data_IF_478860254298
#
_entry.id   IF_478860254298
#
_cell.length_a   1.000
_cell.length_b   1.000
_cell.length_c   1.000
_cell.angle_alpha   90.00
_cell.angle_beta   90.00
_cell.angle_gamma   90.00
#
_symmetry.space_group_name_H-M   'P 1'
#
loop_
_entity.id
_entity.type
_entity.pdbx_description
1 polymer ?
#
# COMPACT_ATOMS: atom_id res chain seq x y z
N UNK A 1 1.14 -3.84 36.83
CA UNK A 1 0.77 -3.46 35.50
C UNK A 1 -0.45 -3.40 35.17
N UNK A 2 -1.32 -1.91 34.28
CA UNK A 2 -2.52 -2.17 33.50
C UNK A 2 -2.60 -3.24 32.53
N UNK A 3 -4.18 -3.77 32.83
CA UNK A 3 -4.47 -4.60 31.67
C UNK A 3 -4.66 -3.59 30.04
N UNK A 4 -4.47 -4.49 29.35
CA UNK A 4 -4.48 -3.61 28.07
C UNK A 4 -6.08 -3.01 27.51
N UNK A 5 -7.29 -4.03 28.32
CA UNK A 5 -8.38 -3.15 28.12
C UNK A 5 -8.56 -1.83 28.94
N UNK A 6 -7.76 -1.93 30.27
CA UNK A 6 -7.69 -0.22 31.04
C UNK A 6 -6.99 0.90 30.27
N UNK A 7 -5.97 0.49 29.50
CA UNK A 7 -5.42 1.35 29.09
C UNK A 7 -5.75 1.83 27.30
N UNK A 8 -6.77 1.00 27.08
CA UNK A 8 -7.55 1.00 25.88
C UNK A 8 -8.90 1.58 26.16
N UNK A 9 -9.30 1.62 27.55
CA UNK A 9 -10.75 2.34 27.79
C UNK A 9 -9.72 4.17 27.97
N UNK A 10 -8.35 3.97 29.14
CA UNK A 10 -8.14 5.21 29.10
C UNK A 10 -7.92 6.25 27.88
N UNK A 11 -7.16 5.92 27.06
CA UNK A 11 -6.81 6.32 25.38
C UNK A 11 -8.28 6.93 25.11
N UNK A 12 -9.17 6.00 24.81
CA UNK A 12 -10.64 6.03 24.55
C UNK A 12 -11.31 7.51 24.84
N UNK A 13 -11.02 7.40 26.27
CA UNK A 13 -11.58 8.42 27.04
C UNK A 13 -11.00 9.91 26.99
N UNK A 14 -9.81 10.06 26.95
CA UNK A 14 -9.36 11.23 26.58
C UNK A 14 -9.57 11.36 25.06
N UNK A 15 -9.10 10.80 24.07
CA UNK A 15 -9.61 11.54 22.96
C UNK A 15 -10.95 11.61 22.86
N UNK A 16 -12.25 11.18 23.26
CA UNK A 16 -13.54 11.40 23.24
C UNK A 16 -13.99 12.99 24.17
N UNK A 17 -13.34 13.09 25.02
CA UNK A 17 -12.87 14.53 25.99
C UNK A 17 -12.67 15.61 24.78
N UNK A 18 -11.22 15.01 24.56
CA UNK A 18 -10.50 16.05 23.29
C UNK A 18 -11.06 16.64 22.31
N UNK A 19 -11.63 15.41 21.81
CA UNK A 19 -12.74 15.72 20.35
C UNK A 19 -13.83 16.63 20.95
N UNK A 20 -14.67 16.57 21.65
CA UNK A 20 -15.27 17.10 22.27
C UNK A 20 -14.92 18.52 22.40
N UNK A 21 -14.71 18.80 23.62
CA UNK A 21 -13.59 19.92 23.96
C UNK A 21 -13.40 20.68 22.59
N UNK A 22 -12.56 20.17 21.74
CA UNK A 22 -11.81 20.78 20.39
C UNK A 22 -13.63 21.33 19.81
N UNK A 23 -14.51 20.55 19.70
CA UNK A 23 -15.37 20.81 18.60
C UNK A 23 -16.32 22.38 18.79
N UNK A 24 -16.05 22.19 20.20
CA UNK A 24 -17.28 22.97 21.34
C UNK A 24 -16.36 24.38 21.07
N UNK A 25 -15.03 24.53 21.12
CA UNK A 25 -14.08 25.49 20.99
C UNK A 25 -14.40 26.12 19.61
N UNK A 26 -13.98 25.00 18.41
CA UNK A 26 -13.95 25.50 17.39
C UNK A 26 -15.15 26.18 16.28
N UNK A 27 -16.46 25.71 17.08
CA UNK A 27 -17.66 26.24 16.34
C UNK A 27 -17.77 27.70 17.35
N UNK A 28 -17.30 27.38 18.42
CA UNK A 28 -17.87 28.90 18.87
C UNK A 28 -16.73 29.83 18.42
N UNK A 29 -15.47 29.61 18.31
CA UNK A 29 -14.52 30.29 17.72
C UNK A 29 -15.03 31.29 16.07
N UNK A 30 -15.66 29.88 14.82
CA UNK A 30 -16.17 30.21 14.06
C UNK A 30 -17.44 31.67 14.09
N UNK A 31 -18.41 31.20 14.95
CA UNK A 31 -19.40 31.85 15.63
C UNK A 31 -19.11 33.24 15.71
N UNK A 32 -17.97 33.37 16.81
CA UNK A 32 -18.05 34.75 17.41
C UNK A 32 -16.86 35.52 16.52
N UNK A 33 -15.61 34.58 15.52
CA UNK A 33 -15.14 35.30 14.78
C UNK A 33 -15.48 35.69 13.75
N UNK A 34 -16.84 35.67 13.23
CA UNK A 34 -18.04 35.92 12.34
C UNK A 34 -18.83 37.53 12.59
N UNK A 35 -19.03 36.86 13.66
CA UNK A 35 -19.92 38.41 14.18
C UNK A 35 -19.03 39.21 14.69
N UNK A 36 -17.57 39.33 14.93
CA UNK A 36 -16.92 40.54 15.12
C UNK A 36 -15.83 40.49 14.34
N UNK A 37 -15.81 40.13 13.26
CA UNK A 37 -15.16 40.11 12.10
C UNK A 37 -14.08 39.91 11.93
N UNK A 38 -13.30 39.28 12.73
CA UNK A 38 -11.84 38.58 13.02
C UNK A 38 -11.86 36.95 12.10
N UNK A 39 -10.92 37.65 10.61
CA UNK A 39 -10.86 36.56 9.87
C UNK A 39 -9.59 35.54 10.70
N UNK A 40 -8.61 36.12 11.39
CA UNK A 40 -7.58 35.46 12.31
C UNK A 40 -8.44 34.18 13.36
N UNK A 41 -9.62 34.58 13.70
CA UNK A 41 -10.36 33.77 14.69
C UNK A 41 -11.50 33.06 13.63
N UNK A 42 -11.72 33.29 13.01
CA UNK A 42 -12.33 32.21 12.23
C UNK A 42 -11.70 31.28 11.21
N UNK A 43 -10.27 31.46 11.35
CA UNK A 43 -9.29 30.72 10.57
C UNK A 43 -8.28 29.67 11.72
N UNK A 44 -9.01 29.79 12.72
CA UNK A 44 -8.05 29.04 13.96
C UNK A 44 -9.68 28.33 13.95
N UNK A 45 -10.64 28.75 14.63
CA UNK A 45 -11.52 28.02 14.54
C UNK A 45 -12.00 26.94 13.55
N UNK A 46 -11.49 27.16 12.21
CA UNK A 46 -11.40 26.40 11.12
C UNK A 46 -10.56 25.08 11.16
N UNK A 47 -9.48 25.49 11.43
CA UNK A 47 -8.80 24.81 11.87
C UNK A 47 -8.90 24.00 12.61
N UNK A 48 -9.12 24.01 14.09
CA UNK A 48 -10.06 23.55 15.09
C UNK A 48 -11.31 22.68 14.36
N UNK A 49 -12.00 22.99 14.00
CA UNK A 49 -12.89 21.98 13.47
C UNK A 49 -12.81 21.29 12.15
N UNK A 50 -11.89 21.39 11.64
CA UNK A 50 -11.63 20.89 10.42
C UNK A 50 -10.24 19.24 10.58
N UNK A 51 -9.30 19.79 12.15
CA UNK A 51 -9.23 18.87 12.92
C UNK A 51 -10.23 17.57 13.44
N UNK A 52 -11.22 17.69 13.72
CA UNK A 52 -12.53 17.05 14.66
C UNK A 52 -12.69 16.53 12.98
N UNK A 53 -13.43 17.03 12.38
CA UNK A 53 -13.70 16.43 11.03
C UNK A 53 -12.97 15.47 10.39
N UNK A 54 -12.00 15.80 10.37
CA UNK A 54 -10.10 14.36 9.80
C UNK A 54 -10.34 13.57 11.17
N UNK A 55 -10.50 13.66 12.26
CA UNK A 55 -10.52 12.66 13.23
C UNK A 55 -12.08 11.74 13.02
N UNK A 56 -12.54 12.64 12.86
CA UNK A 56 -14.60 11.82 12.70
C UNK A 56 -14.41 11.54 11.45
N UNK A 57 -14.31 11.75 10.68
CA UNK A 57 -14.13 11.30 9.06
C UNK A 57 -13.23 9.83 9.16
N UNK A 58 -11.98 10.01 9.33
CA UNK A 58 -11.15 8.43 9.62
C UNK A 58 -11.96 7.44 10.62
N UNK A 59 -12.63 8.18 11.57
CA UNK A 59 -13.26 6.89 12.22
C UNK A 59 -14.59 6.36 11.45
N UNK A 60 -15.21 6.88 10.78
CA UNK A 60 -16.63 6.89 9.93
C UNK A 60 -15.98 5.52 8.72
N UNK A 61 -14.57 6.99 7.80
CA UNK A 61 -14.21 5.76 6.85
C UNK A 61 -13.19 4.74 7.15
N UNK A 62 -12.84 4.13 7.77
CA UNK A 62 -12.32 2.89 8.67
C UNK A 62 -13.51 2.28 8.38
N UNK A 63 -14.42 2.20 9.56
CA UNK A 63 -15.44 1.78 9.85
C UNK A 63 -16.06 0.84 8.32
N UNK A 64 -16.22 2.06 7.28
CA UNK A 64 -16.67 1.20 5.80
C UNK A 64 -15.70 0.94 4.97
N UNK A 65 -14.67 1.09 5.43
CA UNK A 65 -13.14 0.94 4.71
C UNK A 65 -12.47 -0.61 5.01
N UNK A 66 -13.18 -0.79 6.66
CA UNK A 66 -12.66 -2.23 6.97
C UNK A 66 -13.62 -3.51 6.57
N UNK A 67 -14.83 -3.24 5.84
CA UNK A 67 -15.60 -4.46 5.16
C UNK A 67 -14.56 -4.72 3.79
N UNK A 68 -14.53 -6.47 4.50
CA UNK A 68 -13.70 -6.99 3.32
C UNK A 68 -14.38 -7.23 2.12
N UNK A 69 -13.88 -8.19 1.58
CA UNK A 69 -14.64 -8.49 0.27
C UNK A 69 -15.79 -8.85 0.41
N UNK A 70 -16.48 -8.41 -1.51
CA UNK A 70 -17.99 -8.57 -1.41
C UNK A 70 -18.04 -9.20 -2.82
N UNK A 71 -19.06 -9.26 -3.20
CA UNK A 71 -19.03 -9.52 -4.94
C UNK A 71 -18.55 -8.55 -6.05
N UNK A 72 -19.08 -7.66 -5.40
CA UNK A 72 -19.17 -6.19 -6.15
C UNK A 72 -17.49 -5.52 -5.81
N UNK A 73 -16.96 -6.22 -5.01
CA UNK A 73 -15.61 -5.72 -4.51
C UNK A 73 -14.65 -6.96 -3.63
N UNK A 74 -14.40 -7.58 -5.00
CA UNK A 74 -13.10 -8.45 -4.61
C UNK A 74 -11.66 -8.40 -3.24
N UNK A 75 -11.28 -6.79 -3.67
CA UNK A 75 -10.09 -6.47 -2.92
C UNK A 75 -10.51 -5.81 -1.67
N UNK A 76 -11.90 -5.43 -1.51
CA UNK A 76 -12.46 -4.75 -0.02
C UNK A 76 -12.91 -3.47 -0.73
N UNK A 77 -13.47 -2.81 0.49
CA UNK A 77 -14.04 -1.35 0.73
C UNK A 77 -13.29 -0.12 0.83
N UNK A 78 -11.35 -0.81 1.10
CA UNK A 78 -10.50 0.20 1.53
C UNK A 78 -10.11 1.53 0.86
N UNK A 79 -10.41 1.26 -0.47
CA UNK A 79 -10.47 2.98 -1.13
C UNK A 79 -10.89 3.23 -0.56
N UNK A 80 -12.24 3.07 -0.22
CA UNK A 80 -13.42 4.42 0.22
C UNK A 80 -12.86 5.37 0.96
N UNK A 81 -11.80 4.74 2.10
CA UNK A 81 -10.67 5.44 2.89
C UNK A 81 -9.77 6.18 2.27
N UNK A 82 -9.33 6.22 1.33
CA UNK A 82 -8.39 6.95 0.79
C UNK A 82 -9.60 7.93 -0.34
N UNK A 83 -10.59 8.19 -0.85
CA UNK A 83 -11.64 8.56 -1.57
C UNK A 83 -12.48 9.67 -0.61
N UNK A 84 -12.63 8.94 0.51
CA UNK A 84 -13.21 9.79 1.71
C UNK A 84 -12.03 11.33 2.09
N UNK A 85 -10.89 10.41 2.14
CA UNK A 85 -9.57 11.39 2.89
C UNK A 85 -9.54 12.57 1.64
N UNK A 86 -9.20 11.55 0.52
CA UNK A 86 -9.07 12.45 -0.95
C UNK A 86 -9.92 14.18 -0.86
N UNK A 87 -11.54 13.42 -0.57
CA UNK A 87 -12.63 14.61 -0.77
C UNK A 87 -11.83 15.60 0.65
N UNK A 88 -12.07 15.61 1.68
CA UNK A 88 -11.38 16.17 2.67
C UNK A 88 -10.51 17.05 2.65
N UNK A 89 -9.48 16.74 1.91
CA UNK A 89 -8.40 17.44 1.63
C UNK A 89 -8.65 18.35 0.98
N UNK A 90 -9.36 18.19 -0.40
CA UNK A 90 -9.93 18.78 -1.18
C UNK A 90 -10.84 19.85 -0.95
N UNK A 91 -11.68 19.91 0.45
CA UNK A 91 -12.79 21.03 1.07
C UNK A 91 -11.62 21.44 1.78
N UNK A 92 -10.56 20.65 2.12
CA UNK A 92 -9.80 21.79 3.70
C UNK A 92 -8.73 22.98 2.72
N UNK A 93 -8.46 22.56 1.11
CA UNK A 93 -7.72 23.64 0.50
C UNK A 93 -8.68 24.49 -0.26
N UNK A 94 -9.79 24.23 -0.04
CA UNK A 94 -11.18 25.27 -1.03
C UNK A 94 -11.01 26.37 0.35
N UNK A 95 -11.58 25.89 1.79
CA UNK A 95 -11.72 26.76 2.39
C UNK A 95 -10.75 27.56 2.87
N UNK A 96 -9.00 26.64 3.08
CA UNK A 96 -8.04 27.92 3.03
C UNK A 96 -7.70 29.14 2.22
N UNK A 97 -7.89 28.64 0.55
CA UNK A 97 -8.25 29.63 -0.20
C UNK A 97 -9.42 31.30 -0.33
N UNK A 98 -10.39 30.21 0.53
CA UNK A 98 -11.33 30.99 0.83
C UNK A 98 -10.69 31.88 1.66
N UNK A 99 -10.23 31.86 2.96
CA UNK A 99 -9.94 32.84 4.33
C UNK A 99 -8.56 33.24 3.19
N UNK A 100 -7.46 32.82 2.92
CA UNK A 100 -6.40 33.49 1.96
C UNK A 100 -7.03 34.36 1.37
N UNK A 101 -7.87 34.49 0.06
CA UNK A 101 -8.71 35.04 -0.76
C UNK A 101 -9.45 36.67 0.16
N UNK A 102 -10.15 36.08 0.82
CA UNK A 102 -10.76 37.42 2.22
C UNK A 102 -10.00 37.85 2.64
N UNK A 103 -8.62 37.58 2.87
CA UNK A 103 -7.73 38.09 4.22
C UNK A 103 -6.98 39.15 3.09
N UNK A 104 -6.64 38.89 2.03
CA UNK A 104 -5.97 39.18 1.17
C UNK A 104 -6.80 40.59 0.83
N UNK A 105 -8.39 40.37 0.28
CA UNK A 105 -9.28 41.58 -0.17
C UNK A 105 -9.28 42.41 1.08
N UNK A 106 -9.10 42.31 1.87
CA UNK A 106 -9.27 42.90 3.60
C UNK A 106 -7.99 44.07 3.29
N UNK A 107 -6.97 43.17 3.10
CA UNK A 107 -5.58 44.00 3.25
C UNK A 107 -5.57 45.13 2.13
N UNK A 108 -5.89 44.51 0.89
CA UNK A 108 -5.77 45.65 -0.05
C UNK A 108 -6.75 46.89 -0.15
N UNK A 109 -8.44 46.11 -0.02
CA UNK A 109 -9.50 47.67 0.29
C UNK A 109 -9.18 48.46 1.87
N UNK A 110 -7.90 48.39 2.61
CA UNK A 110 -8.02 49.15 4.01
C UNK A 110 -9.06 48.85 4.52
N UNK A 111 -9.82 48.20 4.73
CA UNK A 111 -11.24 48.13 5.20
C UNK A 111 -11.32 48.68 6.84
N UNK A 112 -11.81 49.40 7.20
CA UNK A 112 -11.43 49.45 8.71
C UNK A 112 -12.21 48.47 9.71
N UNK A 113 -11.92 47.96 9.81
CA UNK A 113 -12.20 46.48 10.80
C UNK A 113 -12.41 47.24 12.12
N UNK A 114 -13.87 46.88 13.12
CA UNK A 114 -13.93 47.33 14.24
C UNK A 114 -13.18 46.52 15.33
N UNK A 115 -13.05 47.19 16.17
CA UNK A 115 -11.62 46.36 17.43
C UNK A 115 -12.24 45.22 17.84
N UNK A 116 -11.95 43.85 17.74
CA UNK A 116 -12.89 42.69 18.11
C UNK A 116 -13.28 42.52 19.50
N UNK A 117 -13.35 43.27 20.63
CA UNK A 117 -13.85 42.99 21.48
C UNK A 117 -13.34 42.47 22.62
N UNK A 118 -13.63 42.56 23.72
CA UNK A 118 -12.84 41.83 24.69
C UNK A 118 -13.36 40.37 24.97
N UNK A 119 -14.71 40.28 24.38
CA UNK A 119 -15.52 38.61 24.66
C UNK A 119 -14.80 37.58 23.15
N UNK A 120 -13.77 38.27 22.51
CA UNK A 120 -13.30 37.38 21.54
C UNK A 120 -11.69 37.36 21.76
N UNK A 121 -11.16 38.31 22.36
CA UNK A 121 -9.83 38.11 23.79
C UNK A 121 -10.20 36.83 24.81
N UNK A 122 -11.46 36.92 25.23
CA UNK A 122 -11.70 36.22 26.83
C UNK A 122 -12.16 34.60 26.16
N UNK A 123 -12.46 34.38 25.00
CA UNK A 123 -12.79 33.09 24.31
C UNK A 123 -11.86 32.47 23.78
N UNK A 124 -11.05 33.38 23.12
CA UNK A 124 -9.71 32.79 22.74
C UNK A 124 -8.50 32.41 23.80
N UNK A 125 -8.55 33.39 24.88
CA UNK A 125 -7.70 33.02 26.17
C UNK A 125 -8.22 31.57 26.58
N UNK A 126 -9.55 31.45 26.88
CA UNK A 126 -9.70 30.60 27.43
C UNK A 126 -9.59 28.76 26.36
N UNK A 127 -9.76 29.06 25.54
CA UNK A 127 -9.18 28.40 23.86
C UNK A 127 -7.92 27.91 24.32
N UNK A 128 -7.30 28.81 24.31
CA UNK A 128 -5.97 28.53 24.71
C UNK A 128 -5.30 27.69 26.08
N UNK A 129 -6.01 28.25 27.03
CA UNK A 129 -5.65 27.68 28.17
C UNK A 129 -6.49 26.18 28.24
N UNK A 130 -7.39 25.66 27.63
CA UNK A 130 -8.13 24.95 27.78
C UNK A 130 -6.97 23.45 26.47
N UNK A 131 -6.63 24.11 25.73
CA UNK A 131 -5.68 23.22 24.71
C UNK A 131 -4.41 23.26 25.68
N UNK A 132 -3.93 23.99 26.40
CA UNK A 132 -2.79 23.53 27.50
C UNK A 132 -2.79 22.84 28.23
N UNK A 133 -4.26 22.86 28.40
CA UNK A 133 -4.68 21.52 29.84
C UNK A 133 -5.30 20.24 29.27
N UNK A 134 -5.39 19.71 28.32
CA UNK A 134 -5.47 19.00 27.24
C UNK A 134 -3.92 18.18 26.79
N UNK A 135 -3.44 19.69 26.23
CA UNK A 135 -2.14 19.07 26.56
C UNK A 135 -1.24 18.27 27.41
N UNK A 136 -1.01 19.03 28.89
CA UNK A 136 -0.97 18.25 30.48
C UNK A 136 -1.50 16.79 30.18
N UNK A 137 -2.81 16.86 29.94
CA UNK A 137 -3.47 15.98 30.55
C UNK A 137 -3.19 14.26 29.53
N UNK A 138 -3.17 14.92 28.60
CA UNK A 138 -3.05 14.09 27.26
C UNK A 138 -1.52 13.36 27.35
N UNK A 139 -0.57 14.04 28.24
CA UNK A 139 0.63 13.71 28.37
C UNK A 139 1.02 12.87 29.35
N UNK A 140 0.59 13.26 30.34
CA UNK A 140 0.33 12.61 31.63
C UNK A 140 0.02 11.55 31.12
N UNK A 141 -0.82 10.99 30.81
CA UNK A 141 -1.71 10.00 30.65
C UNK A 141 -0.83 8.88 29.71
N UNK A 142 -0.12 9.67 28.44
CA UNK A 142 0.63 8.83 27.51
C UNK A 142 1.50 8.26 28.23
N UNK A 143 2.44 8.84 28.90
CA UNK A 143 3.58 8.45 29.74
C UNK A 143 3.38 7.30 30.58
N UNK A 144 2.51 7.36 31.35
CA UNK A 144 1.53 6.46 32.17
C UNK A 144 1.46 5.33 31.61
N UNK A 145 0.46 5.39 30.41
CA UNK A 145 0.13 3.77 29.69
C UNK A 145 1.30 3.55 28.84
N UNK A 146 2.56 4.08 28.74
CA UNK A 146 3.43 3.97 27.53
C UNK A 146 3.25 3.67 26.21
N UNK A 147 2.25 5.00 25.88
CA UNK A 147 1.83 5.06 24.11
C UNK A 147 2.37 6.10 23.53
N UNK A 148 3.07 5.64 22.45
CA UNK A 148 4.41 6.81 21.60
C UNK A 148 3.10 7.41 20.89
N UNK A 149 1.48 6.78 20.45
CA UNK A 149 0.67 7.54 19.74
C UNK A 149 0.06 7.91 20.62
N UNK A 150 -0.13 8.19 21.96
CA UNK A 150 -0.96 9.53 22.71
C UNK A 150 0.22 10.27 22.75
N UNK A 151 1.29 10.06 22.89
CA UNK A 151 2.37 11.14 23.22
C UNK A 151 2.68 11.91 21.76
N UNK A 152 2.30 11.71 20.68
CA UNK A 152 2.16 12.60 19.24
C UNK A 152 0.93 12.85 19.55
N UNK A 153 -0.54 12.76 19.97
CA UNK A 153 -1.65 13.23 19.98
C UNK A 153 -1.44 14.34 21.08
N UNK A 154 -0.76 14.56 22.28
CA UNK A 154 -0.34 15.10 23.02
C UNK A 154 0.65 16.47 22.37
N UNK A 155 1.14 15.81 21.36
CA UNK A 155 2.36 16.87 20.69
C UNK A 155 1.12 18.05 19.38
N UNK A 156 0.23 17.69 19.34
CA UNK A 156 -0.69 17.66 18.06
C UNK A 156 -1.38 19.19 19.13
N UNK A 157 -1.70 18.78 20.46
CA UNK A 157 -2.43 19.76 20.95
C UNK A 157 -1.34 20.82 21.53
N UNK A 158 0.05 20.71 21.39
CA UNK A 158 0.95 21.94 21.34
C UNK A 158 0.92 22.71 20.46
N UNK A 159 1.01 21.91 19.29
CA UNK A 159 1.20 22.50 17.94
C UNK A 159 -0.35 23.97 17.57
N UNK A 160 -1.74 23.33 17.83
CA UNK A 160 -2.79 23.89 18.24
C UNK A 160 -2.60 25.32 19.33
N UNK A 161 -2.09 24.95 20.16
CA UNK A 161 -1.50 25.90 21.40
C UNK A 161 -1.24 27.43 20.53
N UNK A 162 0.43 26.59 19.80
CA UNK A 162 1.01 27.69 19.27
C UNK A 162 0.27 28.76 18.19
N UNK A 163 -0.67 27.87 17.49
CA UNK A 163 -1.35 28.51 15.96
C UNK A 163 -2.42 29.46 16.96
N UNK A 164 -3.09 28.56 18.29
CA UNK A 164 -3.95 29.62 18.67
C UNK A 164 -3.38 31.01 19.71
N UNK A 165 -2.06 30.54 19.87
CA UNK A 165 -1.75 31.75 20.63
C UNK A 165 -1.19 32.79 19.01
N UNK A 166 -0.81 32.66 17.91
CA UNK A 166 -0.73 33.50 16.82
C UNK A 166 -2.07 34.62 16.50
N UNK A 167 -3.56 33.54 16.73
CA UNK A 167 -4.50 34.34 16.79
C UNK A 167 -4.68 35.05 18.10
N UNK A 168 -4.35 34.64 19.36
CA UNK A 168 -4.45 35.52 20.45
C UNK A 168 -3.75 36.65 20.28
N UNK A 169 -2.33 37.02 19.80
CA UNK A 169 -1.27 37.97 19.32
C UNK A 169 -2.70 39.15 18.32
N UNK A 170 -3.00 38.61 17.28
CA UNK A 170 -3.76 39.28 16.42
C UNK A 170 -4.76 39.67 16.81
N UNK A 171 -5.51 39.34 17.89
CA UNK A 171 -6.71 40.00 18.22
C UNK A 171 -6.30 40.89 19.28
N UNK A 172 -5.41 40.69 20.21
CA UNK A 172 -4.85 41.93 20.97
C UNK A 172 -4.51 42.97 20.23
N UNK A 173 -3.53 42.71 19.34
CA UNK A 173 -3.18 43.77 18.37
C UNK A 173 -4.17 44.90 17.83
N UNK A 174 -5.25 43.89 16.97
CA UNK A 174 -6.32 44.32 16.74
C UNK A 174 -7.11 45.94 17.42
N UNK A 175 -7.51 45.24 18.43
CA UNK A 175 -8.34 45.85 19.83
C UNK A 175 -7.41 47.31 19.61
N UNK A 176 -5.96 47.66 19.75
CA UNK A 176 -5.30 48.28 19.82
C UNK A 176 -4.77 49.27 18.66
N UNK A 177 -5.59 48.92 17.61
CA UNK A 177 -5.87 49.58 16.41
C UNK A 177 -4.72 48.97 15.30
N UNK A 178 -3.95 47.60 15.54
CA UNK A 178 -3.66 47.21 15.01
C UNK A 178 -3.89 45.94 14.01
N UNK A 179 -5.12 46.40 13.08
CA UNK A 179 -5.83 45.60 12.38
C UNK A 179 -5.58 44.72 11.52
N UNK A 180 -3.82 45.14 11.11
CA UNK A 180 -3.38 44.17 10.20
C UNK A 180 -2.65 43.22 10.08
N UNK A 181 -2.69 42.72 11.84
CA UNK A 181 -2.05 41.85 12.54
C UNK A 181 -3.27 40.59 12.22
N UNK A 182 -4.46 41.02 12.65
CA UNK A 182 -5.59 40.07 12.04
C UNK A 182 -5.11 39.41 10.97
N UNK A 183 -5.38 40.01 9.76
CA UNK A 183 -5.26 39.62 8.56
C UNK A 183 -4.18 38.73 7.82
N UNK A 184 -2.80 39.11 8.62
CA UNK A 184 -1.85 38.70 8.68
C UNK A 184 -1.71 37.00 9.55
N UNK A 185 -2.43 37.14 10.49
CA UNK A 185 -2.56 35.48 11.26
C UNK A 185 -3.54 34.59 10.27
N UNK A 186 -4.72 35.36 10.00
CA UNK A 186 -5.53 34.44 9.48
C UNK A 186 -5.10 34.18 7.63
N UNK A 187 -4.16 34.77 7.10
CA UNK A 187 -3.22 34.13 6.00
C UNK A 187 -2.28 33.04 6.66
N UNK A 188 -1.64 33.33 7.65
CA UNK A 188 -0.95 32.38 8.41
C UNK A 188 -1.36 30.67 8.33
N UNK A 189 -2.62 31.09 9.48
CA UNK A 189 -3.68 30.03 9.55
C UNK A 189 -4.15 29.42 8.77
N UNK A 190 -4.64 30.08 7.47
CA UNK A 190 -5.06 29.93 6.27
C UNK A 190 -4.08 28.43 5.73
N UNK A 191 -3.03 29.71 5.53
CA UNK A 191 -1.83 28.39 4.46
C UNK A 191 -1.33 26.88 5.63
N UNK A 192 -1.56 27.18 6.96
CA UNK A 192 -1.78 25.42 7.81
C UNK A 192 -2.62 25.09 7.63
N UNK A 193 -3.85 25.57 7.43
CA UNK A 193 -4.93 24.51 7.02
C UNK A 193 -4.78 24.10 5.52
N UNK A 194 -4.39 25.07 4.78
CA UNK A 194 -3.98 24.43 3.32
C UNK A 194 -2.97 23.29 2.77
N UNK A 195 -1.82 23.77 3.91
CA UNK A 195 -1.10 22.89 4.02
C UNK A 195 -1.56 21.25 4.51
N UNK A 196 -2.46 21.38 5.54
CA UNK A 196 -2.85 19.84 5.66
C UNK A 196 -4.10 19.39 4.93
N UNK A 197 -4.59 20.04 4.12
CA UNK A 197 -5.59 19.53 3.01
C UNK A 197 -4.43 18.96 1.93
N UNK A 198 -3.41 19.59 1.84
CA UNK A 198 -2.81 19.25 0.08
C UNK A 198 -2.04 18.46 0.71
N UNK A 199 -0.98 18.00 2.16
CA UNK A 199 -0.76 16.38 2.99
C UNK A 199 -1.34 15.52 2.27
N UNK A 200 -2.89 15.84 2.78
CA UNK A 200 -4.12 14.63 2.66
C UNK A 200 -4.21 14.62 0.73
N UNK A 201 -4.48 15.32 0.63
CA UNK A 201 -4.71 15.17 -0.96
C UNK A 201 -4.08 14.67 -1.54
N UNK A 202 -2.24 14.94 -1.86
CA UNK A 202 -1.45 14.54 -1.89
C UNK A 202 -0.91 12.92 -1.62
N UNK A 203 -1.06 12.64 -0.30
CA UNK A 203 -0.85 11.07 0.34
C UNK A 203 -1.83 10.25 -0.67
N UNK A 204 -3.10 10.57 -0.47
CA UNK A 204 -4.46 9.98 -1.14
C UNK A 204 -4.39 9.52 -2.42
N UNK A 205 -3.92 11.07 -3.17
CA UNK A 205 -4.10 11.11 -4.49
C UNK A 205 -2.96 9.70 -5.11
N UNK A 206 -1.64 9.68 -4.02
CA UNK A 206 -0.29 8.92 -5.12
C UNK A 206 -0.73 7.77 -4.50
N UNK A 207 -1.59 7.22 -3.17
CA UNK A 207 -2.29 5.98 -3.34
C UNK A 207 -3.35 5.28 -4.22
N UNK A 208 -4.13 6.80 -4.72
CA UNK A 208 -5.06 6.06 -5.66
C UNK A 208 -4.55 5.96 -7.13
N UNK A 209 -3.19 6.13 -7.13
CA UNK A 209 -2.66 5.94 -8.61
C UNK A 209 -1.38 4.73 -8.47
N UNK A 210 -1.62 4.45 -7.71
CA UNK A 210 -0.92 2.90 -7.49
C UNK A 210 0.43 3.06 -6.82
N UNK A 211 0.93 4.11 -5.95
CA UNK A 211 2.26 4.66 -6.04
C UNK A 211 2.92 3.46 -5.34
N UNK A 212 4.28 2.80 -5.69
CA UNK A 212 5.09 1.81 -5.14
C UNK A 212 5.69 2.86 -3.57
N UNK A 213 6.00 1.44 -3.26
CA UNK A 213 6.62 1.94 -2.15
C UNK A 213 8.18 2.65 -2.00
N UNK A 214 9.34 2.92 -1.39
CA UNK A 214 10.15 3.61 -1.59
C UNK A 214 11.10 2.38 -2.33
N UNK A 215 12.26 2.45 -2.93
CA UNK A 215 12.95 1.86 -3.43
C UNK A 215 14.23 1.15 -2.26
N UNK A 216 14.39 1.54 -1.43
CA UNK A 216 14.81 0.82 -0.23
C UNK A 216 14.13 -0.28 0.31
N UNK A 217 12.88 -0.14 0.58
CA UNK A 217 11.87 -1.00 0.93
C UNK A 217 11.45 -2.14 -0.16
N UNK A 218 11.57 -1.50 -1.58
CA UNK A 218 11.33 -2.70 -2.35
C UNK A 218 12.71 -3.04 -2.50
N UNK A 219 13.87 -3.43 -2.80
CA UNK A 219 15.22 -3.72 -2.12
C UNK A 219 15.37 -4.96 -1.32
N UNK A 220 15.12 -4.54 0.20
CA UNK A 220 14.88 -5.04 1.25
C UNK A 220 13.66 -6.57 0.81
N UNK A 221 12.99 -5.99 0.49
CA UNK A 221 11.83 -7.05 -0.30
C UNK A 221 12.39 -8.16 -0.97
N UNK A 222 13.20 -7.58 -1.99
CA UNK A 222 13.80 -8.11 -2.96
C UNK A 222 15.20 -9.37 -2.04
N UNK A 223 15.88 -8.94 -1.55
CA UNK A 223 16.81 -9.60 -0.70
C UNK A 223 16.23 -10.62 -0.06
N UNK A 224 14.98 -10.55 0.83
CA UNK A 224 14.20 -11.09 1.04
C UNK A 224 14.07 -12.49 0.40
N UNK A 225 13.52 -12.24 -0.42
CA UNK A 225 12.68 -12.93 -1.15
C UNK A 225 13.92 -13.48 -2.06
N UNK A 226 14.88 -13.31 -2.49
CA UNK A 226 16.48 -14.10 -2.64
C UNK A 226 17.07 -15.17 -2.09
N UNK A 227 16.76 -14.55 -0.65
CA UNK A 227 17.07 -15.58 0.82
C UNK A 227 16.69 -17.06 0.60
N UNK A 228 15.61 -17.54 -0.20
CA UNK A 228 15.10 -18.23 -0.14
C UNK A 228 15.96 -19.48 -0.97
N UNK A 229 15.82 -20.74 -0.61
CA UNK A 229 16.44 -21.89 -1.29
C UNK A 229 15.86 -22.33 -2.32
N UNK A 230 16.93 -22.40 -3.47
CA UNK A 230 16.15 -22.91 -4.93
C UNK A 230 15.28 -21.09 -5.50
N UNK A 231 15.80 -20.00 -5.09
CA UNK A 231 15.16 -19.06 -6.21
C UNK A 231 16.27 -18.86 -6.61
N UNK A 232 16.72 -18.48 -8.00
CA UNK A 232 18.06 -18.28 -9.08
C UNK A 232 17.71 -16.48 -9.25
N UNK A 233 16.22 -15.87 -9.11
CA UNK A 233 16.56 -14.75 -9.47
C UNK A 233 14.93 -14.27 -8.85
N UNK A 234 14.76 -12.78 -9.01
CA UNK A 234 13.62 -12.21 -8.31
C UNK A 234 13.78 -11.07 -9.44
N UNK A 235 12.30 -10.63 -10.64
CA UNK A 235 12.58 -9.71 -11.30
C UNK A 235 11.22 -9.32 -11.42
N UNK A 236 10.33 -8.46 -12.13
CA UNK A 236 9.52 -7.65 -12.44
C UNK A 236 8.76 -7.34 -10.72
N UNK A 237 9.62 -6.83 -9.45
CA UNK A 237 8.99 -6.96 -8.72
C UNK A 237 7.73 -5.57 -8.36
N UNK A 238 6.60 -5.71 -8.04
CA UNK A 238 5.47 -4.51 -8.38
C UNK A 238 5.34 -4.10 -7.21
N UNK A 239 5.49 -3.31 -6.67
CA UNK A 239 4.50 -2.99 -4.74
C UNK A 239 3.41 -1.64 -5.24
N UNK A 240 2.09 -1.62 -4.97
CA UNK A 240 1.44 -1.00 -4.07
C UNK A 240 0.75 -0.58 -2.73
N UNK A 241 0.80 0.75 -2.60
CA UNK A 241 -0.07 0.41 -1.44
C UNK A 241 -1.47 0.83 -1.75
N UNK A 242 -2.65 0.28 -0.97
CA UNK A 242 -4.03 0.13 -0.79
C UNK A 242 -4.71 0.01 0.59
N UNK A 243 -5.78 1.50 0.70
CA UNK A 243 -6.12 1.10 2.32
C UNK A 243 -5.10 1.27 3.64
N UNK A 244 -3.91 1.85 2.81
CA UNK A 244 -2.59 1.16 4.35
C UNK A 244 -1.95 -0.18 4.54
N UNK A 245 -2.65 -1.11 3.36
CA UNK A 245 -2.12 -2.31 3.32
C UNK A 245 -1.05 -2.35 2.45
N UNK A 246 -0.22 -3.11 1.83
CA UNK A 246 0.91 -3.47 0.70
C UNK A 246 0.11 -4.26 0.18
N UNK A 247 0.19 -4.44 -1.19
CA UNK A 247 0.31 -5.54 -2.42
C UNK A 247 1.53 -5.55 -2.79
N UNK A 248 1.66 -6.89 -3.32
CA UNK A 248 3.06 -7.37 -3.82
C UNK A 248 2.66 -8.19 -4.87
N UNK A 249 3.32 -7.93 -6.54
CA UNK A 249 3.31 -8.69 -7.77
C UNK A 249 4.91 -9.38 -8.00
N UNK A 250 5.32 -10.49 -8.25
CA UNK A 250 6.32 -10.53 -8.39
C UNK A 250 6.64 -12.04 -8.86
N UNK A 251 7.93 -11.80 -9.77
CA UNK A 251 8.11 -13.00 -10.53
C UNK A 251 9.45 -13.61 -9.45
N UNK A 252 9.74 -15.06 -9.49
CA UNK A 252 10.48 -15.62 -8.96
C UNK A 252 11.06 -16.90 -9.89
N UNK A 253 12.36 -17.04 -10.46
CA UNK A 253 13.03 -17.42 -11.34
C UNK A 253 13.45 -18.68 -10.34
N UNK A 254 13.22 -20.02 -11.01
CA UNK A 254 13.49 -20.96 -10.22
C UNK A 254 14.27 -22.14 -11.69
N UNK A 255 14.48 -23.03 -10.67
CA UNK A 255 15.21 -24.06 -11.81
C UNK A 255 14.13 -24.49 -12.60
N UNK A 256 14.80 -24.32 -14.42
CA UNK A 256 13.75 -25.15 -14.76
C UNK A 256 13.31 -26.52 -15.35
N UNK A 257 13.88 -27.78 -14.47
CA UNK A 257 14.23 -28.66 -14.33
C UNK A 257 13.27 -29.06 -13.16
N UNK A 258 13.00 -28.87 -12.34
CA UNK A 258 11.97 -28.50 -11.22
C UNK A 258 10.66 -29.61 -11.37
N UNK A 259 10.08 -29.89 -10.78
CA UNK A 259 8.28 -30.17 -10.95
C UNK A 259 7.56 -28.57 -10.39
N UNK A 260 6.40 -28.67 -11.34
CA UNK A 260 5.82 -27.62 -11.26
C UNK A 260 5.08 -27.26 -9.56
N UNK A 261 5.00 -28.39 -9.06
CA UNK A 261 4.96 -28.61 -7.65
C UNK A 261 6.04 -27.71 -6.94
N UNK A 262 7.05 -28.49 -6.94
CA UNK A 262 8.51 -27.98 -6.42
C UNK A 262 8.67 -26.34 -6.22
N UNK A 263 8.43 -26.02 -7.63
CA UNK A 263 8.52 -24.53 -8.27
C UNK A 263 7.22 -23.53 -7.54
N UNK A 264 6.21 -24.43 -6.90
CA UNK A 264 5.06 -23.21 -6.30
C UNK A 264 5.27 -23.46 -4.93
N UNK A 265 5.80 -24.36 -4.30
CA UNK A 265 6.09 -24.30 -2.51
C UNK A 265 7.27 -23.72 -2.47
N UNK A 266 8.34 -23.18 -3.50
CA UNK A 266 9.52 -22.30 -3.42
C UNK A 266 8.98 -21.29 -3.10
N UNK A 267 7.98 -20.80 -4.42
CA UNK A 267 7.10 -19.47 -4.13
C UNK A 267 6.15 -19.11 -2.84
N UNK A 268 6.02 -20.26 -2.19
CA UNK A 268 4.81 -20.63 -0.92
C UNK A 268 6.32 -19.92 0.50
N UNK A 269 7.16 -20.19 -0.05
CA UNK A 269 8.12 -20.19 1.15
C UNK A 269 8.80 -18.60 0.99
N UNK A 270 8.83 -18.28 -0.68
CA UNK A 270 9.24 -17.15 -0.54
C UNK A 270 8.12 -15.83 -0.28
N UNK A 271 6.86 -16.27 -0.32
CA UNK A 271 5.96 -15.51 1.03
C UNK A 271 5.26 -15.89 1.65
N UNK A 272 5.66 -17.01 2.75
CA UNK A 272 5.89 -16.52 3.91
C UNK A 272 7.00 -15.84 4.37
N UNK A 273 8.40 -15.96 3.98
CA UNK A 273 9.24 -15.00 4.32
C UNK A 273 8.68 -13.29 4.29
N UNK A 274 8.32 -12.93 2.94
CA UNK A 274 8.21 -11.91 2.89
C UNK A 274 6.82 -11.47 3.96
N UNK A 275 5.86 -12.21 4.29
CA UNK A 275 4.70 -11.62 4.98
C UNK A 275 5.25 -11.96 6.47
N UNK A 276 5.95 -12.84 6.82
CA UNK A 276 6.86 -12.52 7.96
C UNK A 276 7.94 -11.33 8.31
N UNK A 277 8.60 -11.00 7.10
CA UNK A 277 9.12 -9.55 7.63
C UNK A 277 8.70 -8.30 7.66
N UNK A 278 7.42 -8.00 6.75
CA UNK A 278 6.71 -7.46 6.34
C UNK A 278 5.24 -7.43 6.26
N UNK A 279 5.24 -7.52 7.83
CA UNK A 279 3.30 -7.06 8.68
C UNK A 279 2.42 -6.41 7.61
N UNK A 280 2.91 -5.47 7.36
CA UNK A 280 1.91 -4.08 6.28
C UNK A 280 1.39 -5.02 5.05
N UNK A 281 2.28 -6.44 4.71
CA UNK A 281 2.10 -7.01 3.18
C UNK A 281 0.72 -7.97 3.35
N UNK A 282 0.14 -7.75 2.95
CA UNK A 282 -1.62 -8.68 3.44
C UNK A 282 -1.75 -9.26 1.61
N UNK A 283 -1.48 -8.64 0.78
CA UNK A 283 -2.08 -9.46 -0.76
C UNK A 283 -0.26 -9.41 -1.30
N UNK A 284 -0.15 -10.92 -1.86
CA UNK A 284 0.97 -11.38 -2.35
C UNK A 284 0.57 -12.15 -3.52
N UNK A 285 0.83 -12.11 -4.74
CA UNK A 285 0.95 -12.39 -6.16
C UNK A 285 2.44 -13.13 -6.47
N UNK A 286 2.83 -14.25 -6.83
CA UNK A 286 3.86 -14.43 -7.47
C UNK A 286 3.83 -15.48 -8.56
N UNK A 287 4.61 -14.74 -9.82
CA UNK A 287 4.92 -15.80 -11.06
C UNK A 287 5.96 -16.79 -10.88
N UNK A 288 5.75 -18.30 -11.21
CA UNK A 288 7.35 -19.13 -11.47
C UNK A 288 7.20 -19.30 -12.72
N UNK A 289 9.00 -18.62 -12.67
CA UNK A 289 9.53 -18.41 -13.91
C UNK A 289 10.93 -19.59 -14.19
N UNK A 290 10.68 -20.26 -15.60
CA UNK A 290 11.89 -21.25 -15.31
C UNK A 290 13.11 -20.56 -16.05
N UNK A 291 13.35 -19.45 -16.05
CA UNK A 291 14.04 -18.78 -16.91
C UNK A 291 14.00 -17.24 -16.47
N UNK A 292 15.48 -16.26 -16.72
CA UNK A 292 15.20 -15.03 -16.59
C UNK A 292 14.44 -14.16 -17.53
N UNK A 293 13.22 -13.50 -17.99
CA UNK A 293 13.07 -13.33 -18.88
C UNK A 293 12.76 -11.62 -18.98
N UNK A 294 13.46 -11.29 -17.90
CA UNK A 294 13.49 -9.72 -17.43
C UNK A 294 13.83 -8.68 -18.53
N UNK A 295 12.45 -7.83 -19.13
CA UNK A 295 12.61 -7.06 -20.25
C UNK A 295 12.10 -7.81 -21.48
N UNK A 296 12.18 -8.70 -21.69
CA UNK A 296 11.35 -9.13 -22.93
C UNK A 296 10.14 -8.57 -23.27
N UNK A 297 9.27 -8.57 -22.34
CA UNK A 297 7.90 -8.16 -22.04
C UNK A 297 6.69 -9.27 -21.82
N UNK A 298 5.66 -9.26 -22.30
CA UNK A 298 4.85 -10.53 -22.32
C UNK A 298 5.11 -11.25 -23.05
N UNK A 299 5.35 -12.73 -22.44
CA UNK A 299 5.47 -13.76 -23.84
C UNK A 299 4.32 -14.25 -24.13
N UNK A 300 3.15 -13.73 -23.54
CA UNK A 300 1.97 -14.53 -23.94
C UNK A 300 1.82 -13.97 -25.40
N UNK A 301 1.98 -13.08 -25.63
CA UNK A 301 1.90 -11.44 -27.07
C UNK A 301 2.78 -11.83 -28.16
N UNK A 302 3.56 -12.89 -27.81
CA UNK A 302 4.19 -13.40 -29.09
C UNK A 302 3.80 -15.11 -29.77
N UNK A 303 4.06 -15.28 -30.50
CA UNK A 303 3.63 -16.52 -31.16
C UNK A 303 3.85 -17.69 -30.43
N UNK A 304 3.02 -18.39 -29.88
CA UNK A 304 3.44 -19.48 -28.91
C UNK A 304 3.96 -20.69 -29.61
N UNK A 305 4.70 -21.66 -28.72
CA UNK A 305 5.05 -22.90 -29.24
C UNK A 305 4.35 -23.74 -29.27
N UNK A 306 3.97 -25.19 -30.20
CA UNK A 306 3.02 -25.91 -30.08
C UNK A 306 2.95 -26.29 -29.00
N UNK A 307 1.47 -26.41 -28.39
CA UNK A 307 1.18 -27.19 -27.27
C UNK A 307 1.34 -28.71 -27.24
N UNK A 308 1.51 -29.73 -25.80
CA UNK A 308 1.82 -30.96 -26.40
C UNK A 308 0.74 -31.98 -26.95
N UNK A 309 -0.49 -31.29 -27.79
CA UNK A 309 -1.27 -32.24 -28.67
C UNK A 309 -0.93 -32.54 -29.91
N UNK A 310 0.43 -30.84 -29.96
CA UNK A 310 0.65 -30.48 -31.41
C UNK A 310 2.08 -31.25 -31.29
N UNK A 311 3.05 -30.83 -30.36
CA UNK A 311 4.03 -31.90 -30.47
C UNK A 311 4.12 -32.99 -30.18
N UNK A 312 3.21 -34.19 -29.84
CA UNK A 312 2.80 -35.48 -29.65
C UNK A 312 2.31 -35.77 -31.14
N UNK A 313 1.13 -35.15 -31.92
CA UNK A 313 1.05 -35.18 -33.36
C UNK A 313 2.39 -35.37 -34.18
N UNK A 314 3.14 -33.96 -34.13
CA UNK A 314 4.64 -33.62 -34.85
C UNK A 314 5.62 -34.84 -34.65
N UNK A 315 5.68 -35.03 -33.77
CA UNK A 315 6.38 -36.13 -32.97
C UNK A 315 6.24 -37.40 -33.45
N UNK A 316 4.84 -37.86 -33.77
CA UNK A 316 4.36 -39.82 -33.99
C UNK A 316 4.03 -39.83 -35.35
N UNK A 317 4.14 -38.48 -36.31
CA UNK A 317 4.25 -38.08 -37.34
C UNK A 317 5.71 -38.93 -37.76
N UNK A 318 6.73 -38.01 -37.03
CA UNK A 318 7.90 -38.47 -37.81
C UNK A 318 8.98 -40.05 -37.10
N UNK A 319 8.70 -40.24 -35.95
CA UNK A 319 9.10 -41.53 -35.01
C UNK A 319 8.09 -42.83 -35.03
N UNK A 320 6.59 -42.47 -35.12
CA UNK A 320 5.66 -43.62 -35.10
C UNK A 320 6.37 -44.57 -35.92
N UNK A 321 7.09 -44.56 -37.03
CA UNK A 321 7.79 -46.02 -37.72
C UNK A 321 9.22 -46.32 -37.23
N UNK A 322 9.31 -45.77 -35.97
CA UNK A 322 10.63 -46.37 -35.42
C UNK A 322 10.50 -47.57 -34.54
N UNK A 323 11.10 -48.40 -34.11
CA UNK A 323 10.99 -49.52 -33.29
C UNK A 323 11.11 -49.32 -31.43
N UNK A 324 11.95 -47.70 -31.18
CA UNK A 324 11.76 -47.16 -30.28
C UNK A 324 10.43 -46.53 -29.78
N UNK A 325 9.75 -45.92 -30.68
CA UNK A 325 8.71 -45.62 -30.27
C UNK A 325 7.84 -46.45 -29.25
N UNK A 326 7.18 -47.10 -29.88
CA UNK A 326 7.10 -48.15 -29.11
C UNK A 326 6.92 -48.47 -27.61
N UNK A 327 8.64 -48.11 -27.43
CA UNK A 327 9.41 -48.83 -26.02
C UNK A 327 9.07 -47.16 -25.02
N UNK A 328 8.48 -46.13 -25.79
CA UNK A 328 8.48 -44.34 -24.84
C UNK A 328 7.74 -44.98 -23.90
N UNK A 329 7.96 -44.79 -23.16
CA UNK A 329 6.66 -44.99 -21.99
C UNK A 329 6.03 -43.81 -21.47
N UNK A 330 6.85 -42.49 -21.36
CA UNK A 330 6.36 -40.92 -21.02
C UNK A 330 7.19 -39.99 -21.99
N UNK A 331 6.79 -39.19 -21.96
CA UNK A 331 7.78 -38.01 -22.45
C UNK A 331 7.26 -36.63 -21.99
N UNK A 332 7.93 -36.13 -21.35
CA UNK A 332 8.09 -34.45 -20.78
C UNK A 332 8.76 -33.39 -21.64
N UNK A 333 8.26 -32.36 -21.80
CA UNK A 333 8.04 -31.39 -22.20
C UNK A 333 8.74 -30.12 -21.66
N UNK A 334 9.70 -29.92 -22.40
CA UNK A 334 10.53 -28.61 -21.36
C UNK A 334 10.37 -27.23 -22.37
N UNK A 335 10.12 -26.19 -22.28
CA UNK A 335 9.66 -25.23 -22.88
C UNK A 335 10.63 -24.01 -22.34
N UNK A 336 12.06 -23.46 -23.04
CA UNK A 336 12.57 -23.03 -22.85
C UNK A 336 13.72 -22.62 -24.09
N UNK A 337 14.34 -21.52 -23.42
CA UNK A 337 14.58 -20.63 -24.60
C UNK A 337 14.20 -20.42 -26.16
N UNK A 338 12.87 -20.55 -26.12
CA UNK A 338 12.11 -20.35 -27.05
C UNK A 338 11.58 -21.97 -28.06
N UNK A 339 12.48 -22.54 -27.41
CA UNK A 339 11.75 -24.12 -28.05
C UNK A 339 11.65 -25.30 -26.86
N UNK A 340 11.67 -26.58 -27.64
CA UNK A 340 10.91 -27.30 -26.66
C UNK A 340 11.94 -28.57 -27.41
N UNK A 341 12.37 -28.89 -26.19
CA UNK A 341 13.33 -30.13 -25.43
C UNK A 341 12.06 -31.03 -24.70
N UNK A 342 12.53 -31.93 -25.77
CA UNK A 342 11.67 -33.29 -25.21
C UNK A 342 12.55 -34.65 -24.66
N UNK A 343 11.84 -34.93 -23.33
CA UNK A 343 12.58 -36.06 -22.54
C UNK A 343 11.92 -37.13 -22.98
N UNK A 344 12.60 -37.90 -23.24
CA UNK A 344 11.81 -39.74 -23.64
C UNK A 344 12.38 -40.25 -22.79
N UNK A 345 11.42 -40.57 -21.52
CA UNK A 345 11.63 -41.68 -20.78
C UNK A 345 11.23 -43.46 -21.59
N UNK A 346 12.25 -44.00 -21.18
CA UNK A 346 12.77 -45.49 -21.28
C UNK A 346 12.63 -46.44 -20.66
N UNK A 347 12.02 -47.74 -20.36
CA UNK A 347 11.88 -48.76 -19.12
C UNK A 347 13.93 -48.73 -18.92
N UNK A 348 14.57 -48.83 -18.02
CA UNK A 348 15.83 -49.19 -17.26
C UNK A 348 16.02 -50.38 -18.40
N UNK A 349 15.51 -51.48 -18.12
CA UNK A 349 15.39 -53.00 -18.91
C UNK A 349 15.62 -52.88 -20.38
N UNK A 350 14.71 -51.50 -21.28
CA UNK A 350 15.01 -51.40 -22.65
C UNK A 350 16.67 -51.77 -23.62
N UNK A 351 16.63 -52.26 -24.50
CA UNK A 351 17.62 -52.46 -24.80
C UNK A 351 18.27 -52.02 -25.88
N UNK A 352 17.53 -50.78 -26.24
CA UNK A 352 17.95 -49.28 -27.01
C UNK A 352 19.17 -48.53 -26.06
N UNK A 353 20.12 -48.45 -26.83
CA UNK A 353 21.60 -47.85 -26.27
C UNK A 353 20.68 -45.91 -25.84
N UNK A 354 20.88 -45.32 -24.87
CA UNK A 354 20.31 -43.89 -25.34
C UNK A 354 20.95 -42.97 -25.87
N UNK A 355 22.18 -42.81 -26.44
CA UNK A 355 22.71 -42.37 -27.40
C UNK A 355 22.82 -42.64 -28.08
N UNK A 356 22.60 -43.63 -28.90
CA UNK A 356 21.72 -44.44 -30.26
C UNK A 356 20.15 -43.78 -30.35
N UNK A 357 19.25 -43.82 -29.65
CA UNK A 357 18.55 -43.52 -29.21
C UNK A 357 18.01 -42.24 -29.61
N UNK A 358 18.64 -41.05 -29.34
CA UNK A 358 19.15 -39.76 -29.10
C UNK A 358 19.36 -39.21 -30.68
N UNK A 359 20.52 -39.78 -31.01
CA UNK A 359 20.60 -39.83 -32.64
C UNK A 359 19.37 -39.83 -33.56
N UNK A 360 18.89 -41.03 -33.67
CA UNK A 360 18.12 -41.91 -34.32
C UNK A 360 17.07 -40.66 -34.55
N UNK A 361 16.19 -40.38 -33.09
CA UNK A 361 15.00 -39.41 -33.11
C UNK A 361 15.61 -38.79 -33.61
N UNK A 362 16.15 -37.19 -33.00
CA UNK A 362 16.89 -35.67 -33.53
C UNK A 362 17.18 -36.35 -35.67
N UNK A 363 17.73 -37.41 -36.01
CA UNK A 363 17.89 -37.41 -37.29
C UNK A 363 16.35 -37.18 -38.07
N UNK A 364 15.35 -37.96 -37.23
CA UNK A 364 14.32 -37.75 -37.71
C UNK A 364 12.52 -36.69 -37.96
N UNK A 365 13.72 -36.02 -37.08
CA UNK A 365 12.76 -34.76 -36.33
C UNK A 365 13.21 -33.68 -36.23
N UNK A 366 14.75 -33.33 -37.58
CA UNK A 366 15.66 -32.51 -37.76
C UNK A 366 15.19 -31.22 -39.04
N UNK A 367 13.63 -31.84 -39.34
CA UNK A 367 12.73 -30.41 -39.77
C UNK A 367 11.91 -29.58 -38.89
N UNK A 368 12.10 -30.28 -37.70
CA UNK A 368 10.85 -29.36 -36.66
C UNK A 368 11.87 -28.37 -36.07
N UNK A 369 11.30 -26.79 -36.63
CA UNK A 369 12.25 -26.21 -36.91
C UNK A 369 11.81 -25.48 -34.65
N UNK A 370 10.91 -25.59 -34.30
CA UNK A 370 10.54 -25.57 -32.76
C UNK A 370 11.34 -26.58 -31.75
N UNK A 371 11.77 -27.97 -32.48
CA UNK A 371 12.49 -28.97 -31.31
C UNK A 371 14.00 -28.20 -31.02
N UNK A 372 14.30 -28.07 -29.75
CA UNK A 372 15.45 -27.98 -29.74
C UNK A 372 16.80 -28.92 -29.60
N UNK A 373 16.19 -29.91 -28.77
CA UNK A 373 17.15 -31.42 -28.72
C UNK A 373 16.21 -32.67 -28.27
N UNK A 374 16.50 -33.74 -28.19
CA UNK A 374 16.13 -34.59 -27.50
C UNK A 374 16.77 -35.44 -26.36
N UNK A 375 16.63 -35.41 -25.46
CA UNK A 375 17.24 -36.42 -24.26
C UNK A 375 16.03 -37.57 -23.83
N UNK A 376 17.21 -38.48 -23.08
CA UNK A 376 16.75 -39.82 -22.37
C UNK A 376 16.69 -40.15 -21.20
N UNK A 377 15.59 -40.37 -20.63
CA UNK A 377 15.74 -40.36 -19.67
C UNK A 377 15.15 -42.13 -19.28
N UNK A 378 15.96 -42.72 -18.39
CA UNK A 378 15.79 -44.23 -18.06
C UNK A 378 14.84 -44.28 -16.45
N UNK A 379 13.70 -44.89 -16.81
CA UNK A 379 12.86 -44.90 -15.04
C UNK A 379 12.94 -46.10 -14.65
N UNK A 380 13.77 -46.55 -13.76
CA UNK A 380 13.53 -47.66 -12.66
C UNK A 380 12.57 -48.08 -12.61
N UNK A 381 12.37 -49.41 -13.10
CA UNK A 381 10.83 -50.22 -12.89
C UNK A 381 9.60 -49.98 -11.64
N UNK A 382 8.58 -49.81 -11.51
CA UNK A 382 7.65 -49.18 -10.45
C UNK A 382 8.04 -50.40 -9.50
N UNK A 383 8.79 -50.05 -8.23
CA UNK A 383 8.93 -50.74 -7.12
C UNK A 383 7.89 -51.82 -6.76
N UNK A 384 7.71 -53.28 -6.98
CA UNK A 384 6.88 -54.20 -6.32
C UNK A 384 6.32 -53.91 -5.61
N UNK A 385 5.28 -53.42 -5.22
CA UNK A 385 4.18 -53.12 -4.05
C UNK A 385 3.70 -54.33 -4.25
N UNK A 386 4.18 -55.43 -2.67
CA UNK A 386 3.59 -56.91 -2.98
C UNK A 386 2.09 -56.51 -2.94
N UNK A 387 1.21 -57.34 -3.66
CA UNK A 387 -0.06 -57.42 -3.55
C UNK A 387 -0.56 -57.96 -2.11
N UNK A 388 -1.06 -56.99 -1.14
CA UNK A 388 -1.51 -57.38 -0.18
C UNK A 388 -2.76 -58.11 -0.25
N UNK A 389 -2.31 -59.35 -0.26
CA UNK A 389 -3.55 -60.30 -0.19
C UNK A 389 -4.56 -60.08 1.08
#
# INVERSE_FOLDING_TARGET
MQTNLEKHQATRRVTILSAAINTLLGVAKIIVGWLVGSAALVADGVHSFSDLVTDGFVLAASHYGHQGPDHDHHYGHGRIETLATLFLGSVLIFVAGGIAWSSLERLISSAVIPPPGYGAILLTALALLTKEWLFHLTRRVARRIGSKMLEANAWHHRSDVLSTGVVMVALVGSQFGATWIDTVAAVIVGLMVGKVGWDLLWESGRELVDTALPVATQEEMREVAKSVAGVAGIHDLRTRQSAGHTMLDLHVVVSPRISVSEGHEIGNEVSRRLRHAFPALTDLTFHIDPEDDAGEGDPSRFPGLPLRPQVEAALAERWGELDVWAAIREMELHYLEGAVTVVVCLDEPSPFESDAVIRRLEARAHDIDWLSHVEVRRLAGAPHLPATG
#
